data_IF_119817067739
#
_entry.id   IF_119817067739
#
_cell.length_a   1.000
_cell.length_b   1.000
_cell.length_c   1.000
_cell.angle_alpha   90.00
_cell.angle_beta   90.00
_cell.angle_gamma   90.00
#
_symmetry.space_group_name_H-M   'P 1'
#
loop_
_entity.id
_entity.type
_entity.pdbx_description
1 polymer ?
#
# COMPACT_ATOMS: atom_id res chain seq x y z
N UNK A 1 4.93 9.93 -12.02
CA UNK A 1 5.94 11.15 -11.74
C UNK A 1 6.10 12.19 -12.80
N UNK A 2 6.95 13.47 -11.77
CA UNK A 2 7.25 14.31 -13.02
C UNK A 2 7.92 14.30 -13.67
N UNK A 3 8.47 14.54 -15.29
CA UNK A 3 9.27 14.26 -16.19
C UNK A 3 10.38 14.42 -15.91
N UNK A 4 11.22 15.35 -15.48
CA UNK A 4 12.53 16.13 -15.49
C UNK A 4 13.25 14.93 -14.04
N UNK A 5 12.46 14.36 -13.33
CA UNK A 5 12.98 13.20 -12.11
C UNK A 5 14.07 12.18 -13.18
N UNK A 6 15.56 12.08 -12.95
CA UNK A 6 16.11 11.07 -13.09
C UNK A 6 15.38 9.61 -11.81
N UNK A 7 15.91 8.42 -12.82
CA UNK A 7 15.73 6.94 -12.71
C UNK A 7 15.84 6.82 -11.23
N UNK A 8 16.84 7.45 -10.36
CA UNK A 8 16.88 7.13 -9.15
C UNK A 8 16.06 7.96 -8.12
N UNK A 9 15.29 9.12 -8.68
CA UNK A 9 14.23 9.78 -7.91
C UNK A 9 12.94 9.12 -8.21
N UNK A 10 13.10 8.56 -9.81
CA UNK A 10 11.63 7.38 -10.14
C UNK A 10 11.59 6.12 -8.98
N UNK A 11 12.46 5.28 -8.61
CA UNK A 11 12.70 4.42 -7.85
C UNK A 11 12.63 4.74 -6.40
N UNK A 12 13.26 6.01 -5.59
CA UNK A 12 13.12 6.66 -4.75
C UNK A 12 11.36 7.05 -4.36
N UNK A 13 10.45 7.30 -5.24
CA UNK A 13 9.48 7.98 -4.81
C UNK A 13 8.64 6.55 -5.31
N UNK A 14 8.35 5.81 -5.99
CA UNK A 14 7.84 4.64 -6.32
C UNK A 14 7.84 3.71 -4.44
N UNK A 15 9.39 3.65 -4.30
CA UNK A 15 9.33 3.19 -2.68
C UNK A 15 8.83 3.69 -1.76
N UNK A 16 8.57 5.16 -1.71
CA UNK A 16 7.73 5.95 -0.55
C UNK A 16 6.66 5.98 -0.87
N UNK A 17 6.09 5.94 -2.03
CA UNK A 17 4.32 5.57 -2.17
C UNK A 17 4.03 3.73 -1.86
N UNK A 18 4.72 3.11 -2.01
CA UNK A 18 4.91 1.97 -1.70
C UNK A 18 4.54 1.80 -0.27
N UNK A 19 5.70 2.12 0.62
CA UNK A 19 5.62 2.31 1.97
C UNK A 19 4.30 3.12 2.84
N UNK A 20 4.38 3.95 2.00
CA UNK A 20 3.27 5.14 2.84
C UNK A 20 1.78 4.49 2.17
N UNK A 21 1.07 4.78 2.96
CA UNK A 21 -0.80 4.61 2.62
C UNK A 21 -1.13 5.44 2.10
N UNK A 22 -1.46 4.90 0.46
CA UNK A 22 -2.26 5.65 -0.43
C UNK A 22 -3.60 5.54 0.16
N UNK A 23 -4.50 6.53 -0.94
CA UNK A 23 -5.52 6.56 -0.95
C UNK A 23 -6.50 6.87 -2.61
N UNK A 24 -7.91 6.40 -2.51
CA UNK A 24 -8.37 6.94 -3.29
C UNK A 24 -9.39 8.15 -3.07
N UNK A 25 -9.24 8.78 -4.53
CA UNK A 25 -10.18 10.23 -4.82
C UNK A 25 -10.54 10.25 -5.76
N UNK A 26 -11.70 10.23 -5.91
CA UNK A 26 -13.21 10.16 -7.31
C UNK A 26 -12.57 11.77 -8.24
N UNK A 27 -12.10 11.81 -9.04
CA UNK A 27 -11.55 12.39 -10.40
C UNK A 27 -12.08 13.68 -10.80
N UNK A 28 -13.54 13.42 -9.97
CA UNK A 28 -14.29 14.93 -10.08
C UNK A 28 -14.38 15.41 -8.95
N UNK A 29 -14.28 15.25 -7.61
CA UNK A 29 -14.01 15.40 -6.54
C UNK A 29 -12.74 16.85 -6.10
N UNK A 30 -12.96 17.63 -5.17
CA UNK A 30 -11.79 17.79 -4.60
C UNK A 30 -11.06 17.21 -3.68
N UNK A 31 -9.88 17.42 -3.72
CA UNK A 31 -8.60 16.48 -2.79
C UNK A 31 -8.67 17.32 -1.57
N UNK A 32 -8.99 16.48 -0.41
CA UNK A 32 -9.69 17.18 0.62
C UNK A 32 -8.44 17.52 1.23
N UNK A 33 -8.77 18.75 2.13
CA UNK A 33 -8.16 19.40 2.87
C UNK A 33 -7.59 18.54 4.03
N UNK A 34 -8.09 18.15 5.23
CA UNK A 34 -8.58 16.98 6.27
C UNK A 34 -7.74 16.26 6.69
N UNK A 35 -6.42 16.55 6.93
CA UNK A 35 -5.25 14.74 6.83
C UNK A 35 -6.51 13.48 7.51
N UNK A 36 -7.52 13.44 8.32
CA UNK A 36 -8.20 12.60 8.92
C UNK A 36 -8.74 12.02 7.97
N UNK A 37 -9.87 12.52 7.30
CA UNK A 37 -10.69 12.48 6.26
C UNK A 37 -9.76 11.63 4.94
N UNK A 38 -8.86 11.74 5.12
CA UNK A 38 -7.48 11.20 3.88
C UNK A 38 -6.89 9.78 4.57
N UNK A 39 -6.96 9.69 6.36
CA UNK A 39 -6.34 8.29 6.66
C UNK A 39 -7.79 7.31 6.72
N UNK A 40 -8.85 8.00 7.17
CA UNK A 40 -10.19 6.91 7.01
C UNK A 40 -9.94 6.32 5.59
N UNK A 41 -9.56 7.23 4.59
CA UNK A 41 -9.95 6.45 2.91
C UNK A 41 -8.59 5.94 2.53
N UNK A 42 -7.91 5.60 3.28
CA UNK A 42 -6.69 5.10 3.12
C UNK A 42 -6.45 3.43 3.10
N UNK A 43 -5.65 3.38 2.40
CA UNK A 43 -5.48 1.93 2.06
C UNK A 43 -4.22 1.17 2.28
N UNK A 44 -4.69 0.13 3.44
CA UNK A 44 -3.76 -0.58 3.97
C UNK A 44 -3.14 -2.11 3.98
N UNK A 45 -4.07 -2.74 3.03
CA UNK A 45 -4.51 -3.76 3.01
C UNK A 45 -2.91 -4.20 2.34
N UNK A 46 -2.66 -3.65 1.41
CA UNK A 46 -1.37 -4.21 0.19
C UNK A 46 -0.33 -4.59 0.85
N UNK A 47 0.12 -4.36 2.32
CA UNK A 47 1.54 -4.43 2.96
C UNK A 47 0.96 -5.52 3.82
N UNK A 48 0.07 -6.45 4.14
CA UNK A 48 -0.26 -7.26 5.23
C UNK A 48 -0.57 -8.56 4.10
N UNK A 49 -0.83 -8.28 3.30
CA UNK A 49 -1.35 -9.77 2.45
C UNK A 49 -0.56 -10.72 2.43
N UNK A 50 0.72 -10.50 1.83
CA UNK A 50 2.19 -11.30 1.76
C UNK A 50 1.88 -12.06 3.17
N UNK A 51 2.05 -11.30 4.27
CA UNK A 51 2.19 -11.81 5.35
C UNK A 51 1.07 -12.91 6.10
N UNK A 52 -0.34 -12.57 5.65
CA UNK A 52 -1.22 -13.30 6.28
C UNK A 52 -1.16 -14.50 5.39
N UNK A 53 -0.84 -14.66 3.70
CA UNK A 53 -1.06 -15.82 2.97
C UNK A 53 0.05 -16.64 3.69
N UNK A 54 1.24 -16.13 3.91
CA UNK A 54 2.50 -17.31 4.63
C UNK A 54 1.97 -17.70 5.41
N UNK A 55 0.93 -17.13 6.30
CA UNK A 55 0.46 -17.01 7.68
C UNK A 55 -0.20 -19.13 7.45
N UNK A 56 -1.08 -18.49 6.39
CA UNK A 56 -2.18 -19.11 6.23
C UNK A 56 -1.81 -20.87 5.57
N UNK A 57 -0.57 -20.59 4.82
CA UNK A 57 -0.31 -21.58 4.24
C UNK A 57 0.62 -22.42 5.44
N UNK A 58 1.26 -21.77 6.42
CA UNK A 58 2.01 -22.65 7.33
C UNK A 58 1.04 -23.06 8.39
N UNK A 59 -0.40 -22.85 8.63
CA UNK A 59 -1.01 -22.87 9.81
C UNK A 59 -2.14 -24.43 8.92
N UNK A 60 -2.01 -24.43 7.11
CA UNK A 60 -2.45 -25.77 6.32
C UNK A 60 -1.76 -26.85 6.52
N UNK A 61 -0.39 -26.43 6.74
CA UNK A 61 0.59 -27.20 6.17
C UNK A 61 1.26 -27.87 7.71
N UNK A 62 0.86 -27.35 9.18
CA UNK A 62 0.83 -27.62 9.94
C UNK A 62 0.42 -28.97 10.74
N UNK A 63 -1.36 -29.66 10.56
CA UNK A 63 -1.74 -30.62 10.51
C UNK A 63 -1.47 -31.88 9.57
N UNK A 64 -0.83 -31.21 8.22
CA UNK A 64 -0.32 -32.66 7.71
C UNK A 64 1.47 -33.42 8.41
N UNK A 65 1.93 -32.34 9.21
CA UNK A 65 3.12 -32.50 9.85
C UNK A 65 3.18 -33.50 10.76
N UNK A 66 1.87 -32.70 11.87
CA UNK A 66 2.16 -33.37 13.09
C UNK A 66 1.13 -34.78 12.82
#
# INVERSE_FOLDING_TARGET
IPAFFSDNFEEYTNNVCWVRNTYYVEPNSQIPDSNQIRHESSILYYQWIPFISLTQVFFCFLPYVL
#
